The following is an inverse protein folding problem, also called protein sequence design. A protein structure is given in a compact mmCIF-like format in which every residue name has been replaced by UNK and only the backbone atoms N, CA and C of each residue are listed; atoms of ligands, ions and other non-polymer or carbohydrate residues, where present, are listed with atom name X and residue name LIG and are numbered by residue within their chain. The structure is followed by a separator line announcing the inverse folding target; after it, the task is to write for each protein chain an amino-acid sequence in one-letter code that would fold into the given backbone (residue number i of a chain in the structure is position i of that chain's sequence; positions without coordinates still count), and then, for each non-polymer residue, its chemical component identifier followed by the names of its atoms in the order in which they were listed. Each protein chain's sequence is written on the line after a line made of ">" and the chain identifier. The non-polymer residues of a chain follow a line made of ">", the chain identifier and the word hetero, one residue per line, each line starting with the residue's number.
data_IF_290190725786
#
_entry.id   IF_290190725786
#
_cell.length_a   1.000
_cell.length_b   1.000
_cell.length_c   1.000
_cell.angle_alpha   90.00
_cell.angle_beta   90.00
_cell.angle_gamma   90.00
#
_symmetry.space_group_name_H-M   'P 1'
#
loop_
_entity.id
_entity.type
_entity.pdbx_description
1 polymer ?
#
# COMPACT_ATOMS: atom_id res chain seq x y z
N UNK A 1 9.79 10.71 15.36
CA UNK A 1 9.18 11.64 14.96
C UNK A 1 7.27 11.25 15.41
N UNK A 2 6.60 11.94 15.82
CA UNK A 2 5.25 11.59 16.30
C UNK A 2 4.15 11.57 15.23
N UNK A 3 3.46 10.96 14.38
CA UNK A 3 1.82 11.38 13.94
C UNK A 3 1.30 12.23 14.52
N UNK A 4 0.47 13.27 13.38
CA UNK A 4 -0.41 14.20 13.88
C UNK A 4 -1.79 12.99 14.40
N UNK A 5 -2.18 13.71 15.81
CA UNK A 5 -3.24 13.35 16.46
C UNK A 5 -3.96 12.56 15.46
N UNK A 6 -4.75 13.09 14.74
CA UNK A 6 -6.14 12.59 13.61
C UNK A 6 -5.46 11.65 13.00
N UNK A 7 -4.36 11.23 12.38
CA UNK A 7 -3.81 10.37 12.08
C UNK A 7 -3.30 8.97 12.79
N UNK A 8 -3.12 9.38 14.23
CA UNK A 8 -2.89 8.27 15.36
C UNK A 8 -3.69 8.04 15.75
N UNK A 9 -5.01 8.52 15.93
CA UNK A 9 -6.53 8.33 16.46
C UNK A 9 -7.04 7.18 15.63
N UNK A 10 -7.10 7.55 14.37
CA UNK A 10 -7.27 6.50 13.23
C UNK A 10 -6.34 5.38 12.61
N UNK A 11 -5.16 5.15 13.59
CA UNK A 11 -4.54 4.09 13.58
C UNK A 11 -4.33 3.16 15.05
N UNK A 12 -5.42 3.63 16.10
CA UNK A 12 -5.14 3.25 17.37
C UNK A 12 -5.51 1.57 17.21
N UNK A 13 -6.44 0.99 16.63
CA UNK A 13 -6.35 -0.09 16.18
C UNK A 13 -5.47 -0.85 15.25
N UNK A 14 -4.58 -0.34 14.54
CA UNK A 14 -3.31 -0.73 13.36
C UNK A 14 -1.90 -0.27 13.77
N UNK A 15 -1.70 -0.84 15.35
CA UNK A 15 0.27 -0.06 15.75
C UNK A 15 0.62 -0.30 14.52
N UNK A 16 1.34 -1.75 13.96
CA UNK A 16 2.21 -1.98 12.89
C UNK A 16 2.03 -0.59 11.64
N UNK A 17 0.75 -0.69 11.25
CA UNK A 17 0.88 0.19 10.68
C UNK A 17 1.15 2.04 10.73
N UNK A 18 0.95 2.08 12.29
CA UNK A 18 1.51 3.54 12.76
C UNK A 18 3.04 3.06 12.95
N UNK A 19 3.54 2.07 12.90
CA UNK A 19 5.05 1.83 13.27
C UNK A 19 5.70 2.33 11.90
N UNK A 20 5.07 1.59 11.06
CA UNK A 20 5.60 1.69 9.45
C UNK A 20 5.70 2.93 8.86
N UNK A 21 4.27 3.77 9.58
CA UNK A 21 4.24 5.11 8.50
C UNK A 21 4.56 6.29 9.00
N UNK A 22 5.21 5.98 10.87
CA UNK A 22 5.69 7.45 11.31
C UNK A 22 7.49 7.68 10.79
N UNK A 23 8.11 6.92 9.91
CA UNK A 23 9.29 7.22 9.38
C UNK A 23 9.19 8.02 8.17
N UNK A 24 7.91 7.28 7.56
CA UNK A 24 7.83 7.82 6.15
C UNK A 24 6.73 9.40 6.04
N UNK A 25 5.84 9.54 6.97
CA UNK A 25 4.58 10.68 6.71
C UNK A 25 5.13 11.89 6.49
N UNK A 26 6.53 11.98 6.79
CA UNK A 26 6.74 13.64 5.96
C UNK A 26 8.09 13.22 4.58
N UNK A 27 7.96 12.11 4.52
CA UNK A 27 8.68 12.05 2.92
C UNK A 27 8.11 12.76 2.26
N UNK A 28 8.77 13.09 1.05
CA UNK A 28 8.20 13.48 -0.36
C UNK A 28 7.45 12.19 -0.83
N UNK A 29 6.66 12.68 -2.06
CA UNK A 29 6.50 11.54 -2.76
C UNK A 29 7.20 10.97 -3.88
N UNK A 30 7.12 9.67 -4.29
CA UNK A 30 7.95 9.46 -5.04
C UNK A 30 8.27 10.12 -6.43
N UNK A 31 9.88 9.80 -6.64
CA UNK A 31 10.07 10.44 -8.06
C UNK A 31 9.36 10.31 -9.22
N UNK A 32 9.08 11.17 -10.55
CA UNK A 32 8.30 11.07 -11.76
C UNK A 32 9.49 9.62 -12.31
N UNK A 33 9.18 8.87 -12.79
CA UNK A 33 9.86 8.22 -13.57
C UNK A 33 10.56 7.14 -12.87
N UNK A 34 9.85 6.39 -11.43
CA UNK A 34 10.64 5.80 -10.83
C UNK A 34 10.51 4.41 -11.19
N UNK A 35 10.99 3.24 -11.57
CA UNK A 35 11.19 1.88 -11.60
C UNK A 35 10.87 1.28 -10.61
N UNK A 36 10.43 0.48 -9.66
CA UNK A 36 10.13 -0.35 -8.67
C UNK A 36 10.41 -1.56 -8.94
N UNK A 37 11.84 -2.18 -8.16
CA UNK A 37 11.94 -3.39 -8.14
C UNK A 37 11.27 -4.43 -7.57
N UNK A 38 10.53 -3.99 -6.63
CA UNK A 38 9.63 -4.52 -5.74
C UNK A 38 8.48 -3.57 -5.44
N UNK A 39 7.06 -4.30 -5.24
CA UNK A 39 5.67 -3.76 -5.18
C UNK A 39 4.92 -4.78 -3.92
N UNK A 40 4.81 -4.36 -2.67
CA UNK A 40 4.09 -5.22 -1.77
C UNK A 40 3.02 -4.56 -1.70
N UNK A 41 1.67 -4.90 -1.66
CA UNK A 41 0.18 -4.74 -1.36
C UNK A 41 -0.03 -5.43 0.12
N UNK A 42 -0.58 -5.24 0.76
CA UNK A 42 -0.56 -5.65 1.89
C UNK A 42 -2.55 -5.25 2.03
N UNK A 43 -3.41 -6.02 2.19
CA UNK A 43 -4.70 -6.44 2.66
C UNK A 43 -4.93 -6.73 3.95
N UNK A 44 -5.80 -5.79 5.10
CA UNK A 44 -6.10 -6.47 6.22
C UNK A 44 -4.45 -6.92 7.10
N UNK A 45 -3.50 -6.15 6.71
CA UNK A 45 -2.26 -6.17 7.49
C UNK A 45 -1.95 -7.76 6.81
N UNK A 46 -2.00 -7.97 5.78
CA UNK A 46 -1.98 -9.65 4.74
C UNK A 46 -1.38 -9.39 3.86
N UNK A 47 -0.12 -10.09 3.35
CA UNK A 47 0.24 -9.64 1.71
C UNK A 47 -0.70 -10.25 1.01
N UNK A 48 -1.29 -9.00 0.01
CA UNK A 48 -2.18 -9.66 -0.93
C UNK A 48 -1.84 -10.04 -2.28
N UNK A 49 -0.73 -9.30 -2.57
CA UNK A 49 0.36 -8.94 -3.53
C UNK A 49 1.48 -8.88 -3.59
N UNK A 50 2.28 -9.76 -4.56
CA UNK A 50 3.79 -9.11 -4.38
C UNK A 50 4.13 -9.33 -5.67
N UNK A 51 5.02 -8.51 -6.29
CA UNK A 51 5.22 -7.69 -7.93
C UNK A 51 6.53 -7.67 -7.00
N UNK A 52 7.78 -8.46 -8.10
CA UNK A 52 9.09 -8.30 -7.93
C UNK A 52 9.74 -8.62 -9.46
N UNK A 53 10.58 -7.08 -10.01
CA UNK A 53 11.20 -6.97 -11.22
C UNK A 53 10.44 -7.16 -12.32
N UNK A 54 8.95 -6.70 -12.49
CA UNK A 54 8.31 -7.21 -13.68
C UNK A 54 7.26 -8.17 -13.77
N UNK A 55 7.37 -8.77 -12.38
CA UNK A 55 6.45 -10.00 -12.36
C UNK A 55 5.76 -10.38 -11.12
N UNK A 56 4.38 -10.86 -11.12
CA UNK A 56 3.62 -10.65 -10.05
C UNK A 56 4.04 -11.92 -9.46
N UNK A 57 5.21 -12.14 -7.92
CA UNK A 57 5.22 -13.21 -7.89
C UNK A 57 4.50 -14.28 -6.81
N UNK A 58 3.65 -13.06 -5.86
CA UNK A 58 2.20 -13.72 -4.97
C UNK A 58 0.91 -12.56 -5.41
N UNK A 59 -0.32 -13.73 -5.44
CA UNK A 59 -1.61 -13.01 -5.28
C UNK A 59 -2.32 -14.04 -4.64
N UNK A 60 -2.99 -12.85 -3.81
CA UNK A 60 -4.45 -13.56 -3.29
C UNK A 60 -6.12 -13.28 -3.70
N UNK A 61 -6.54 -14.92 -3.82
CA UNK A 61 -7.76 -13.87 -4.26
C UNK A 61 -8.58 -13.70 -3.37
N UNK A 62 -9.74 -13.19 -3.27
CA UNK A 62 -10.74 -12.65 -2.11
C UNK A 62 -11.87 -12.41 -2.39
N UNK A 63 -13.00 -12.79 -1.90
CA UNK A 63 -14.60 -12.79 -2.05
C UNK A 63 -15.15 -11.25 -3.19
N UNK A 64 -15.68 -11.32 -3.93
CA UNK A 64 -16.32 -10.38 -4.62
C UNK A 64 -16.63 -9.35 -3.46
N UNK A 65 -17.77 -9.82 -2.24
CA UNK A 65 -18.28 -9.10 -1.12
C UNK A 65 -17.04 -8.12 -0.11
N UNK A 66 -15.94 -8.70 -0.52
CA UNK A 66 -14.87 -8.08 0.60
C UNK A 66 -14.71 -6.59 0.28
N UNK A 67 -14.75 -6.37 1.45
CA UNK A 67 -14.05 -4.83 1.62
C UNK A 67 -12.96 -4.56 3.07
N UNK A 68 -11.92 -4.34 2.49
CA UNK A 68 -10.61 -4.46 3.42
C UNK A 68 -10.43 -3.26 4.17
N UNK A 69 -10.60 -3.53 5.70
CA UNK A 69 -10.37 -2.35 6.52
C UNK A 69 -9.02 -1.13 6.69
N UNK A 70 -8.02 -2.49 5.98
CA UNK A 70 -6.61 -1.97 5.90
C UNK A 70 -6.32 -2.04 4.25
N UNK A 71 -5.44 -0.87 3.56
CA UNK A 71 -4.54 -0.94 2.30
C UNK A 71 -3.75 -0.29 2.62
N UNK A 72 -2.57 -1.52 2.20
CA UNK A 72 -0.86 -0.47 2.90
C UNK A 72 0.09 -0.85 1.36
N UNK A 73 0.78 0.07 0.96
CA UNK A 73 0.97 -0.50 0.07
C UNK A 73 3.13 0.12 0.26
N UNK A 74 3.48 -1.08 0.32
CA UNK A 74 5.12 -0.59 0.13
C UNK A 74 5.92 -0.79 -1.29
N UNK A 75 6.56 0.28 -1.81
CA UNK A 75 7.45 -0.18 -2.84
C UNK A 75 8.44 0.03 -2.34
N UNK A 76 9.47 -1.11 -2.53
CA UNK A 76 10.90 -1.18 -2.64
C UNK A 76 11.24 -1.05 -1.40
N UNK A 77 10.57 -1.74 -0.02
CA UNK A 77 10.20 -1.96 1.18
C UNK A 77 10.17 -0.38 2.16
N UNK A 78 9.83 0.22 1.44
CA UNK A 78 9.10 2.03 1.31
C UNK A 78 7.85 1.74 1.61
N UNK A 79 7.08 2.02 2.85
CA UNK A 79 5.66 2.79 2.69
C UNK A 79 5.17 3.82 2.18
N UNK A 80 4.47 4.00 1.02
CA UNK A 80 4.01 4.87 0.73
C UNK A 80 2.41 5.18 -0.10
N UNK A 81 1.45 4.37 0.37
CA UNK A 81 0.21 4.43 0.27
C UNK A 81 -0.22 3.73 1.70
N UNK A 82 -1.09 4.29 2.30
CA UNK A 82 -1.79 4.13 3.63
C UNK A 82 -3.27 4.15 3.40
N UNK A 83 -4.53 2.94 3.33
CA UNK A 83 -5.81 3.58 3.25
C UNK A 83 -6.08 2.53 4.93
N UNK A 84 -7.33 2.88 5.27
CA UNK A 84 -7.41 3.04 6.73
C UNK A 84 -9.27 3.34 6.88
N UNK A 85 -10.01 2.46 6.37
CA UNK A 85 -11.72 2.10 6.43
C UNK A 85 -12.06 3.62 5.31
N UNK A 86 -11.38 2.53 4.20
CA UNK A 86 -11.42 3.64 3.31
C UNK A 86 -11.05 5.11 3.04
N UNK A 87 -10.55 5.78 4.34
CA UNK A 87 -9.99 6.84 4.65
C UNK A 87 -8.24 6.72 3.68
N UNK A 88 -7.92 7.90 3.19
CA UNK A 88 -6.22 8.16 2.48
C UNK A 88 -5.99 8.46 3.59
N UNK A 89 -4.61 7.59 4.58
CA UNK A 89 -3.88 8.39 5.33
C UNK A 89 -2.23 8.88 4.98
N UNK A 90 -2.11 8.29 4.06
CA UNK A 90 -0.50 8.66 3.20
C UNK A 90 -0.96 8.28 1.88
N UNK A 91 -0.26 9.23 0.90
CA UNK A 91 -0.06 8.95 -0.68
C UNK A 91 0.82 9.80 -0.97
N UNK A 92 1.84 9.11 -1.58
CA UNK A 92 3.44 9.15 -1.89
C UNK A 92 3.36 8.85 -3.33
N UNK A 93 2.26 8.38 -4.18
CA UNK A 93 2.01 8.03 -5.30
C UNK A 93 1.65 9.22 -6.66
N UNK A 94 1.75 10.27 -6.06
CA UNK A 94 0.98 11.52 -7.05
C UNK A 94 1.93 11.59 -8.17
N UNK A 95 2.84 10.98 -8.67
CA UNK A 95 3.40 10.78 -10.03
C UNK A 95 2.82 9.47 -10.99
N UNK A 96 1.97 9.39 -12.18
CA UNK A 96 2.08 8.41 -12.77
C UNK A 96 2.74 7.27 -12.39
N UNK A 97 3.15 6.65 -11.62
CA UNK A 97 4.03 5.27 -11.85
C UNK A 97 3.56 4.15 -12.34
N UNK A 98 4.64 3.55 -13.27
CA UNK A 98 4.56 2.80 -13.89
C UNK A 98 3.98 1.54 -13.41
N UNK A 99 2.82 1.46 -12.94
CA UNK A 99 2.02 0.11 -12.33
C UNK A 99 1.79 -1.66 -12.89
N UNK A 100 2.34 -2.45 -12.93
CA UNK A 100 2.02 -3.37 -13.36
C UNK A 100 0.42 -3.79 -13.14
N UNK A 101 0.05 -4.05 -14.83
CA UNK A 101 -1.59 -3.67 -15.54
C UNK A 101 -2.48 -4.94 -14.35
N UNK A 102 -2.84 -3.97 -13.53
CA UNK A 102 -3.78 -5.24 -12.89
C UNK A 102 -5.14 -5.54 -12.94
N UNK A 103 -5.47 -5.52 -14.53
CA UNK A 103 -6.40 -5.76 -15.25
C UNK A 103 -5.77 -7.39 -15.62
N UNK A 104 -5.25 -8.10 -15.41
CA UNK A 104 -4.87 -9.18 -15.25
C UNK A 104 -5.14 -9.88 -14.24
N UNK A 105 -5.82 -9.00 -12.73
CA UNK A 105 -6.42 -9.90 -11.96
C UNK A 105 -8.43 -10.39 -12.08
N UNK A 106 -8.79 -9.73 -12.90
CA UNK A 106 -9.91 -10.19 -13.77
C UNK A 106 -9.66 -11.40 -14.12
N UNK A 107 -10.25 -12.38 -13.13
CA UNK A 107 -10.11 -14.03 -13.72
C UNK A 107 -10.36 -14.58 -14.95
N UNK A 108 -8.99 -15.29 -15.47
CA UNK A 108 -9.91 -16.16 -16.71
C UNK A 108 -10.48 -17.36 -15.51
N UNK A 109 -11.84 -17.03 -16.58
CA UNK A 109 -12.75 -18.19 -16.68
C UNK A 109 -12.14 -19.42 -16.89
#
# INVERSE_FOLDING_TARGET
>A
MVLPRNIAEKLADYPAIATSLEPVYDKPSLPAGYVPKLIEVFSDQRLALQWVTGYVTHEITVPEDYVPKTIEWAIDGELVCVLVRGEILLNRLENPIEMPDLQLLKGKD
#
